data_IF_883653668194
#
_entry.id   IF_883653668194
#
_cell.length_a   1.000
_cell.length_b   1.000
_cell.length_c   1.000
_cell.angle_alpha   90.00
_cell.angle_beta   90.00
_cell.angle_gamma   90.00
#
_symmetry.space_group_name_H-M   'P 1'
#
loop_
_entity.id
_entity.type
_entity.pdbx_description
1 polymer ?
#
# COMPACT_ATOMS: atom_id res chain seq x y z
N UNK A 1 10.66 3.81 1.95
CA UNK A 1 9.97 2.49 1.73
C UNK A 1 8.96 2.62 2.04
N UNK A 2 7.51 3.25 2.62
CA UNK A 2 6.60 3.33 2.44
C UNK A 2 5.81 4.08 1.51
N UNK A 3 7.19 5.12 1.21
CA UNK A 3 6.51 6.35 0.17
C UNK A 3 6.54 5.52 -1.41
N UNK A 4 7.48 4.58 -1.49
CA UNK A 4 7.65 3.96 -2.79
C UNK A 4 6.64 2.71 -2.35
N UNK A 5 6.31 2.07 -1.65
CA UNK A 5 5.17 1.01 -1.70
C UNK A 5 3.91 1.93 -2.00
N UNK A 6 3.27 2.88 -1.62
CA UNK A 6 2.21 3.93 -1.96
C UNK A 6 2.13 3.61 -2.93
N UNK A 7 2.92 4.73 -3.56
CA UNK A 7 3.10 4.73 -5.27
C UNK A 7 3.38 3.70 -6.48
N UNK A 8 3.40 2.48 -5.78
CA UNK A 8 3.56 1.40 -6.72
C UNK A 8 2.08 -0.01 -6.48
N UNK A 9 1.33 0.65 -5.76
CA UNK A 9 0.86 -0.18 -4.65
C UNK A 9 0.11 -1.69 -5.36
N UNK A 10 -0.33 -1.14 -7.10
CA UNK A 10 -1.23 -2.00 -7.88
C UNK A 10 -0.22 -2.44 -8.87
N UNK A 11 1.18 -2.94 -8.34
CA UNK A 11 2.26 -3.67 -9.47
C UNK A 11 2.84 -4.65 -8.42
N UNK A 12 3.43 -5.33 -8.80
CA UNK A 12 4.51 -6.51 -8.55
C UNK A 12 5.05 -5.34 -7.65
N UNK A 13 5.52 -5.81 -6.51
CA UNK A 13 6.94 -4.51 -5.40
C UNK A 13 7.82 -6.37 -5.29
N UNK A 14 9.41 -6.01 -5.14
CA UNK A 14 10.14 -6.89 -4.86
C UNK A 14 11.08 -6.07 -3.74
N UNK A 15 11.65 -6.92 -2.78
CA UNK A 15 12.18 -6.45 -2.35
C UNK A 15 13.54 -5.58 -2.47
N UNK A 16 14.30 -6.03 -3.60
CA UNK A 16 15.52 -5.26 -4.51
C UNK A 16 15.01 -4.21 -4.80
N UNK A 17 13.36 -3.83 -5.31
CA UNK A 17 13.13 -2.35 -5.53
C UNK A 17 12.67 -1.48 -4.08
N UNK A 18 12.43 -2.09 -3.18
CA UNK A 18 12.36 -1.73 -1.91
C UNK A 18 13.74 -0.69 -1.19
N UNK A 19 14.75 -1.51 -1.30
CA UNK A 19 16.03 -1.70 -0.87
C UNK A 19 16.48 -0.71 -1.42
N UNK A 20 16.84 -0.58 -2.90
CA UNK A 20 17.17 0.33 -3.64
C UNK A 20 16.27 1.72 -3.69
N UNK A 21 15.13 1.75 -3.75
CA UNK A 21 14.61 3.23 -3.03
C UNK A 21 14.36 3.81 -1.50
N UNK A 22 15.42 2.76 -0.79
CA UNK A 22 16.04 3.17 0.56
C UNK A 22 17.56 3.63 0.68
N UNK A 23 18.33 2.99 -0.37
CA UNK A 23 19.99 3.25 -0.16
C UNK A 23 19.97 1.83 1.18
N UNK A 24 19.54 0.90 0.77
CA UNK A 24 20.08 0.15 1.58
C UNK A 24 20.37 -1.58 1.23
N UNK A 25 20.72 -2.10 1.45
CA UNK A 25 21.07 -3.95 1.04
C UNK A 25 19.25 -4.69 1.10
N UNK A 26 19.40 -5.57 0.71
CA UNK A 26 17.66 -6.47 0.66
C UNK A 26 17.86 -6.46 1.96
N UNK A 27 18.70 -7.74 2.28
CA UNK A 27 18.25 -8.71 4.02
C UNK A 27 18.51 -7.26 4.82
N UNK A 28 19.29 -5.86 4.59
CA UNK A 28 18.85 -4.84 5.93
C UNK A 28 17.94 -3.89 5.68
N UNK A 29 17.15 -3.81 4.53
CA UNK A 29 15.86 -2.98 4.33
C UNK A 29 14.87 -4.12 4.71
N UNK A 30 14.44 -5.27 4.59
CA UNK A 30 14.02 -6.03 5.09
C UNK A 30 13.69 -5.94 6.74
N UNK A 31 15.58 -6.12 7.61
CA UNK A 31 15.24 -6.29 8.72
C UNK A 31 14.76 -4.71 9.47
N UNK A 32 15.65 -3.62 8.98
CA UNK A 32 15.19 -2.32 9.42
C UNK A 32 13.22 -1.72 9.47
N UNK A 33 12.88 -2.01 8.55
CA UNK A 33 11.49 -1.91 7.96
C UNK A 33 10.71 -2.64 9.35
N UNK A 34 10.88 -4.09 9.18
CA UNK A 34 10.33 -4.68 10.31
C UNK A 34 10.24 -4.42 11.91
N UNK A 35 11.95 -3.41 12.19
CA UNK A 35 12.16 -3.61 13.47
C UNK A 35 11.38 -1.91 13.88
N UNK A 36 11.34 -1.15 12.58
CA UNK A 36 10.44 -0.08 13.01
C UNK A 36 9.03 -0.24 12.58
N UNK A 37 8.32 -0.55 11.79
CA UNK A 37 6.81 -0.96 11.19
C UNK A 37 6.38 -2.12 12.50
N UNK A 38 7.33 -3.10 13.16
CA UNK A 38 6.63 -4.03 13.13
C UNK A 38 5.65 -5.31 12.30
N UNK A 39 6.44 -5.13 11.15
CA UNK A 39 6.09 -5.83 10.06
C UNK A 39 6.73 -5.60 9.06
N UNK A 40 6.80 -7.27 8.55
CA UNK A 40 7.64 -7.08 7.03
C UNK A 40 7.25 -6.58 6.17
N UNK A 41 7.89 -6.14 5.21
CA UNK A 41 7.45 -5.14 4.22
C UNK A 41 6.20 -6.18 3.43
N UNK A 42 6.39 -7.34 3.05
CA UNK A 42 5.21 -7.54 2.04
C UNK A 42 4.05 -8.30 2.94
N UNK A 43 4.00 -8.36 4.61
CA UNK A 43 3.00 -7.93 5.43
C UNK A 43 1.86 -6.75 5.33
N UNK A 44 2.79 -5.65 5.08
CA UNK A 44 2.85 -4.82 5.25
C UNK A 44 1.62 -4.28 4.00
N UNK A 45 2.34 -4.38 2.61
CA UNK A 45 1.76 -4.34 1.29
C UNK A 45 0.64 -5.41 1.39
N UNK A 46 0.68 -6.59 1.77
CA UNK A 46 -0.65 -7.32 1.94
C UNK A 46 -1.67 -6.71 2.16
N UNK A 47 -1.58 -6.24 3.79
CA UNK A 47 -2.18 -5.35 4.25
C UNK A 47 -3.18 -4.16 3.49
N UNK A 48 -2.43 -3.63 3.15
CA UNK A 48 -2.61 -2.62 2.44
C UNK A 48 -2.95 -2.45 1.39
N UNK A 49 -3.02 -3.21 0.43
CA UNK A 49 -4.39 -4.01 -1.09
C UNK A 49 -5.48 -4.10 -0.28
N UNK A 50 -5.41 -5.54 0.60
CA UNK A 50 -6.82 -5.76 1.31
C UNK A 50 -7.79 -4.25 1.93
N UNK A 51 -7.05 -3.64 2.45
CA UNK A 51 -7.53 -2.27 3.25
C UNK A 51 -8.04 -1.78 2.31
N UNK A 52 -7.44 -1.11 1.09
CA UNK A 52 -7.72 -0.64 -0.19
C UNK A 52 -9.07 -1.06 -0.91
N UNK A 53 -8.87 -2.55 -0.99
CA UNK A 53 -9.83 -2.80 -1.79
C UNK A 53 -11.13 -2.89 -1.08
N UNK A 54 -11.12 -3.24 0.32
CA UNK A 54 -12.31 -2.99 1.10
C UNK A 54 -12.89 -1.97 0.90
N UNK A 55 -12.12 -0.32 1.24
CA UNK A 55 -12.53 0.46 0.95
C UNK A 55 -13.18 1.24 -0.22
N UNK A 56 -12.86 0.43 -1.43
CA UNK A 56 -13.22 0.51 -2.73
C UNK A 56 -14.65 -0.24 -2.58
N UNK A 57 -14.83 -1.32 -2.17
CA UNK A 57 -16.47 -2.31 -2.42
C UNK A 57 -16.97 -0.97 -1.72
N UNK A 58 -16.74 -0.76 -0.06
CA UNK A 58 -17.92 0.13 0.49
C UNK A 58 -18.25 1.25 -0.22
N UNK A 59 -17.12 2.29 -1.06
CA UNK A 59 -17.88 3.17 -1.78
C UNK A 59 -18.05 2.91 -3.70
N UNK A 60 -18.18 1.92 -4.01
CA UNK A 60 -18.80 1.28 -5.23
C UNK A 60 -19.92 0.57 -5.00
N UNK A 61 -20.35 0.51 -3.78
CA UNK A 61 -21.75 0.00 -3.26
C UNK A 61 -22.76 1.55 -2.35
N UNK A 62 -21.62 2.77 -2.63
CA UNK A 62 -22.66 3.36 -2.86
C UNK A 62 -23.29 4.34 -4.02
N UNK A 63 -24.68 4.39 -4.30
CA UNK A 63 -24.78 4.68 -5.67
C UNK A 63 -24.55 6.04 -5.23
N UNK A 64 -23.67 7.03 -5.93
CA UNK A 64 -23.75 8.10 -6.05
C UNK A 64 -24.86 9.04 -6.17
N UNK A 65 -26.06 9.49 -5.19
CA UNK A 65 -27.52 9.98 -5.10
C UNK A 65 -26.95 11.59 -5.31
N UNK A 66 -26.17 11.61 -5.80
CA UNK A 66 -25.53 13.64 -5.71
C UNK A 66 -26.51 14.24 -7.00
N UNK A 67 -27.10 13.88 -7.98
CA UNK A 67 -27.73 14.56 -9.08
C UNK A 67 -29.60 14.41 -8.73
N UNK A 68 -29.62 15.01 -7.80
CA UNK A 68 -31.32 15.08 -7.78
C UNK A 68 -31.66 16.78 -7.07
N UNK A 69 -31.02 17.87 -7.02
CA UNK A 69 -30.76 18.67 -6.46
C UNK A 69 -30.42 19.61 -6.91
N UNK A 70 -30.87 20.22 -8.85
CA UNK A 70 -31.03 21.40 -9.35
C UNK A 70 -32.83 21.47 -10.08
N UNK A 71 -33.78 21.79 -9.17
CA UNK A 71 -35.29 22.10 -9.69
C UNK A 71 -34.44 23.71 -9.76
#
# INVERSE_FOLDING_TARGET
MQDYIEKHIRKPITLHQLARAAGYSPWHSGRIFKELIGKTPFEYIRKFRLSRAAVKLRDEDQPDNTNQMQL
#
